data_IF_029537399142
#
_entry.id   IF_029537399142
#
_cell.length_a   1.000
_cell.length_b   1.000
_cell.length_c   1.000
_cell.angle_alpha   90.00
_cell.angle_beta   90.00
_cell.angle_gamma   90.00
#
_symmetry.space_group_name_H-M   'P 1'
#
loop_
_entity.id
_entity.type
_entity.pdbx_description
1 polymer ?
#
# COMPACT_ATOMS: atom_id res chain seq x y z
N UNK A 1 -2.86 -24.30 15.09
CA UNK A 1 -2.94 -22.64 14.86
C UNK A 1 -2.18 -22.18 14.88
N UNK A 2 -1.95 -21.17 13.61
CA UNK A 2 -0.55 -20.73 13.64
C UNK A 2 -0.72 -19.40 14.32
N UNK A 3 0.79 -19.05 15.44
CA UNK A 3 0.63 -18.21 16.41
C UNK A 3 1.25 -16.68 15.48
N UNK A 4 1.11 -15.23 15.35
CA UNK A 4 1.80 -14.22 14.90
C UNK A 4 2.12 -13.15 15.80
N UNK A 5 3.24 -13.28 15.72
CA UNK A 5 4.19 -11.86 16.88
C UNK A 5 4.45 -11.07 15.22
N UNK A 6 3.84 -9.74 15.79
CA UNK A 6 3.87 -8.12 15.45
C UNK A 6 4.00 -6.93 16.34
N UNK A 7 4.78 -6.30 16.21
CA UNK A 7 4.63 -5.16 17.06
C UNK A 7 4.26 -5.36 18.64
N UNK A 8 4.80 -6.42 19.30
CA UNK A 8 5.33 -6.80 20.62
C UNK A 8 3.54 -7.77 21.04
N UNK A 9 2.89 -7.48 19.94
CA UNK A 9 1.67 -8.43 20.44
C UNK A 9 1.50 -9.87 19.67
N UNK A 10 1.18 -10.35 20.21
CA UNK A 10 0.39 -11.98 19.87
C UNK A 10 -0.60 -12.65 19.96
N UNK A 11 -1.13 -12.93 18.48
CA UNK A 11 -2.35 -13.67 17.94
C UNK A 11 -2.47 -14.68 17.21
N UNK A 12 -3.35 -15.40 17.33
CA UNK A 12 -3.70 -16.80 16.43
C UNK A 12 -4.55 -16.28 16.04
N UNK A 13 -4.66 -17.16 14.90
CA UNK A 13 -5.05 -17.41 13.51
C UNK A 13 -6.23 -18.06 13.21
N UNK A 14 -7.20 -17.23 13.11
CA UNK A 14 -8.13 -18.67 12.83
C UNK A 14 -7.90 -19.26 11.77
N UNK A 15 -8.75 -20.71 11.45
CA UNK A 15 -8.33 -21.94 10.38
C UNK A 15 -8.49 -20.30 9.04
N UNK A 16 -8.10 -20.76 8.06
CA UNK A 16 -7.84 -20.08 6.53
C UNK A 16 -7.99 -18.79 6.63
N UNK A 17 -8.11 -17.87 7.90
CA UNK A 17 -7.46 -16.59 7.95
C UNK A 17 -6.30 -16.26 7.32
N UNK A 18 -6.30 -15.06 6.75
CA UNK A 18 -4.91 -13.92 6.52
C UNK A 18 -4.39 -13.35 7.30
N UNK A 19 -3.10 -13.20 7.23
CA UNK A 19 -2.13 -12.54 8.13
C UNK A 19 -3.01 -11.20 8.43
N UNK A 20 -3.54 -10.60 7.05
CA UNK A 20 -3.89 -9.41 6.94
C UNK A 20 -5.58 -9.17 7.94
N UNK A 21 -5.91 -9.95 7.90
CA UNK A 21 -7.15 -10.63 8.29
C UNK A 21 -7.00 -10.47 10.10
N UNK A 22 -6.12 -11.33 10.49
CA UNK A 22 -5.84 -11.86 11.96
C UNK A 22 -5.08 -10.40 12.68
N UNK A 23 -4.57 -10.09 11.68
CA UNK A 23 -3.98 -8.60 12.77
C UNK A 23 -4.75 -7.17 12.48
N UNK A 24 -5.59 -6.92 11.65
CA UNK A 24 -6.78 -6.50 11.69
C UNK A 24 -7.87 -6.38 12.25
N UNK A 25 -8.28 -8.15 13.17
CA UNK A 25 -9.10 -8.75 13.77
C UNK A 25 -8.54 -8.11 15.39
N UNK A 26 -7.05 -8.25 15.55
CA UNK A 26 -6.73 -7.90 16.38
C UNK A 26 -6.23 -6.11 16.53
N UNK A 27 -7.02 -5.49 16.56
CA UNK A 27 -7.07 -3.76 16.02
C UNK A 27 -5.25 -3.61 15.67
N UNK A 28 -4.98 -4.38 14.57
CA UNK A 28 -3.72 -3.55 14.11
C UNK A 28 -3.81 -3.08 12.78
N UNK A 29 -3.80 -1.49 12.61
CA UNK A 29 -3.53 -0.88 11.40
C UNK A 29 -2.86 -1.07 10.37
N UNK A 30 -3.14 -2.47 9.17
CA UNK A 30 -2.26 -2.71 8.18
C UNK A 30 -2.64 -2.13 6.89
N UNK A 31 -1.26 -1.25 6.39
CA UNK A 31 -2.14 -0.69 5.32
C UNK A 31 -2.64 -2.04 4.21
N UNK A 32 -3.62 -1.56 3.83
CA UNK A 32 -3.82 -2.74 2.54
C UNK A 32 -4.85 -1.99 1.40
N UNK A 33 -4.89 -2.66 0.33
CA UNK A 33 -6.48 -1.89 -0.63
C UNK A 33 -6.98 -3.51 -1.31
N UNK A 34 -5.99 -3.41 -2.37
CA UNK A 34 -6.73 -4.41 -3.24
C UNK A 34 -7.19 -6.15 -3.16
N UNK A 35 -6.32 -6.41 -1.50
CA UNK A 35 -6.60 -7.42 -1.19
C UNK A 35 -6.24 -8.80 -2.19
N UNK A 36 -6.16 -8.87 -3.24
CA UNK A 36 -6.05 -9.80 -4.51
C UNK A 36 -4.32 -10.00 -4.45
N UNK A 37 -3.66 -9.68 -4.02
CA UNK A 37 -2.09 -9.96 -4.10
C UNK A 37 -1.25 -8.84 -5.06
N UNK A 38 -2.43 -8.00 -6.20
CA UNK A 38 -1.45 -7.10 -7.06
C UNK A 38 -0.81 -5.64 -6.71
N UNK A 39 -1.30 -5.09 -5.63
CA UNK A 39 -0.90 -3.42 -5.13
C UNK A 39 0.53 -3.39 -4.09
N UNK A 40 0.63 -4.80 -3.51
CA UNK A 40 1.79 -5.05 -2.72
C UNK A 40 1.44 -3.60 -1.30
N UNK A 41 0.11 -3.29 -1.23
CA UNK A 41 -0.22 -2.10 -0.15
C UNK A 41 0.46 -2.50 1.26
N UNK A 42 0.08 -4.11 1.13
CA UNK A 42 0.12 -4.63 2.13
C UNK A 42 1.38 -5.60 2.47
N UNK A 43 2.70 -5.37 2.06
CA UNK A 43 3.57 -6.35 1.96
C UNK A 43 4.06 -5.69 3.27
N UNK A 44 4.64 -7.02 4.01
CA UNK A 44 5.40 -7.15 5.11
C UNK A 44 6.21 -7.79 5.15
N UNK A 45 7.49 -8.04 6.20
CA UNK A 45 8.86 -8.90 5.89
C UNK A 45 8.79 -9.99 7.08
N UNK A 46 8.61 -11.10 7.04
CA UNK A 46 8.72 -12.50 8.08
C UNK A 46 10.17 -11.90 8.58
N UNK A 47 10.22 -12.09 10.04
CA UNK A 47 11.77 -12.11 10.47
C UNK A 47 12.19 -13.83 10.93
N UNK A 48 11.05 -14.51 11.73
CA UNK A 48 10.69 -16.20 11.63
C UNK A 48 9.81 -16.80 11.02
N UNK A 49 9.79 -17.62 10.85
CA UNK A 49 8.69 -18.52 9.62
C UNK A 49 8.11 -18.54 8.66
N UNK A 50 7.44 -19.27 8.20
CA UNK A 50 6.90 -18.60 6.33
C UNK A 50 5.89 -18.48 6.18
N UNK A 51 5.78 -17.36 5.35
CA UNK A 51 4.57 -16.33 4.83
C UNK A 51 3.69 -17.53 4.37
N UNK A 52 4.54 -18.75 3.58
CA UNK A 52 3.76 -19.54 2.30
C UNK A 52 3.71 -18.65 1.24
N UNK A 53 4.01 -19.63 0.29
CA UNK A 53 4.30 -19.20 -1.33
C UNK A 53 3.26 -18.35 -1.44
N UNK A 54 2.06 -19.01 -1.66
CA UNK A 54 1.22 -17.93 -2.32
C UNK A 54 1.25 -16.91 -1.81
N UNK A 55 1.65 -16.11 -0.57
CA UNK A 55 1.79 -14.50 0.05
C UNK A 55 2.97 -14.26 -0.87
N UNK A 56 4.06 -14.77 -1.87
CA UNK A 56 5.28 -14.15 -2.31
C UNK A 56 4.75 -14.50 -4.06
N UNK A 57 4.43 -14.65 -4.42
CA UNK A 57 3.77 -14.62 -6.11
C UNK A 57 3.74 -13.16 -6.02
N UNK A 58 3.90 -12.81 -7.41
CA UNK A 58 4.44 -11.47 -8.10
C UNK A 58 5.63 -10.87 -7.22
N UNK A 59 6.66 -10.97 -6.31
CA UNK A 59 7.52 -10.54 -5.49
C UNK A 59 8.57 -10.78 -5.97
N UNK A 60 9.41 -9.47 -6.60
CA UNK A 60 10.73 -9.82 -6.91
C UNK A 60 11.26 -10.94 -6.18
N UNK A 61 12.94 -11.73 -6.97
CA UNK A 61 13.80 -12.80 -6.40
C UNK A 61 14.14 -12.34 -4.61
N UNK A 62 14.75 -11.33 -5.00
CA UNK A 62 15.54 -10.22 -3.64
C UNK A 62 14.43 -10.21 -2.83
N UNK A 63 13.28 -9.83 -2.87
CA UNK A 63 12.53 -9.52 -1.77
C UNK A 63 11.91 -10.94 -1.24
N UNK A 64 11.55 -11.78 -2.34
CA UNK A 64 11.10 -13.68 -1.51
C UNK A 64 12.63 -13.89 -0.34
N UNK A 65 13.74 -13.60 -1.09
CA UNK A 65 14.94 -14.15 0.00
C UNK A 65 15.03 -13.43 1.20
N UNK A 66 14.73 -11.74 1.18
CA UNK A 66 14.77 -11.32 2.37
C UNK A 66 13.54 -11.36 3.18
N UNK A 67 12.53 -12.00 2.69
CA UNK A 67 11.33 -13.20 3.91
C UNK A 67 10.13 -12.17 3.26
N UNK A 68 9.49 -10.78 2.21
CA UNK A 68 8.78 -10.17 2.42
C UNK A 68 7.57 -10.91 1.43
N UNK A 69 6.35 -10.38 2.34
CA UNK A 69 5.57 -11.21 1.77
C UNK A 69 3.79 -10.18 1.61
N UNK A 70 3.15 -10.65 0.87
CA UNK A 70 1.85 -10.01 0.75
C UNK A 70 0.84 -10.69 2.19
N UNK A 71 0.43 -9.85 3.16
CA UNK A 71 -0.36 -10.41 4.24
C UNK A 71 -1.53 -10.44 4.15
N UNK A 72 -2.30 -10.17 2.69
CA UNK A 72 -3.39 -10.48 2.15
C UNK A 72 -3.49 -11.68 1.60
N UNK A 73 -2.75 -12.11 0.99
CA UNK A 73 -2.46 -13.82 0.68
C UNK A 73 -2.06 -14.68 1.70
N UNK A 74 -1.48 -14.23 2.93
CA UNK A 74 -0.16 -15.02 3.59
C UNK A 74 -1.29 -16.04 4.49
N UNK A 75 -1.43 -17.08 4.56
CA UNK A 75 -2.09 -18.16 5.20
C UNK A 75 -0.92 -19.17 6.03
N UNK A 76 -0.16 -18.54 6.88
CA UNK A 76 0.82 -19.21 7.50
C UNK A 76 0.12 -20.93 7.86
N UNK A 77 1.07 -21.75 7.78
CA UNK A 77 0.72 -23.08 8.43
C UNK A 77 1.46 -23.09 10.19
N UNK A 78 2.03 -22.54 10.68
CA UNK A 78 3.35 -22.22 11.73
C UNK A 78 3.43 -20.60 11.70
N UNK A 79 4.05 -20.84 13.40
CA UNK A 79 3.96 -19.56 13.69
C UNK A 79 5.10 -18.65 12.93
N UNK A 80 4.66 -17.31 13.21
CA UNK A 80 5.34 -16.42 11.73
C UNK A 80 5.76 -15.39 12.80
N UNK A 81 6.73 -14.59 12.79
CA UNK A 81 7.24 -13.39 13.54
C UNK A 81 7.20 -12.21 12.30
N UNK A 82 6.74 -11.34 12.33
CA UNK A 82 6.33 -10.10 11.27
C UNK A 82 7.60 -9.14 12.13
N UNK A 83 8.41 -8.71 11.07
CA UNK A 83 8.74 -7.53 11.38
C UNK A 83 8.07 -5.75 11.33
N UNK A 84 8.92 -5.02 11.87
CA UNK A 84 8.36 -3.47 11.65
C UNK A 84 8.36 -3.58 10.23
N UNK A 85 7.61 -2.42 9.13
CA UNK A 85 6.83 -2.17 7.94
C UNK A 85 8.17 -0.75 8.18
N UNK A 86 8.58 -0.32 7.69
CA UNK A 86 9.80 1.05 7.39
C UNK A 86 9.69 0.60 5.91
N UNK A 87 8.78 1.38 5.77
CA UNK A 87 8.41 1.90 4.37
C UNK A 87 8.86 3.86 4.16
N UNK A 88 9.96 3.79 3.13
CA UNK A 88 10.90 5.02 2.78
C UNK A 88 9.30 5.57 2.46
N UNK A 89 9.08 7.11 2.67
CA UNK A 89 8.31 7.71 2.11
C UNK A 89 8.28 9.74 1.92
N UNK A 90 8.68 9.40 0.54
CA UNK A 90 8.82 10.84 0.19
C UNK A 90 7.67 12.25 0.54
N UNK A 91 7.46 12.90 1.58
CA UNK A 91 6.79 14.49 1.17
C UNK A 91 6.59 14.73 -0.66
N UNK A 92 5.41 14.78 -0.30
CA UNK A 92 4.72 15.91 -1.60
C UNK A 92 3.59 16.20 -1.45
N UNK A 93 3.47 17.24 -2.37
CA UNK A 93 2.67 18.65 -1.99
C UNK A 93 1.05 18.75 -3.93
N UNK A 94 0.16 18.54 -3.57
CA UNK A 94 -0.78 18.52 -4.51
C UNK A 94 -0.68 19.84 -5.12
N UNK A 95 0.05 19.86 -6.54
CA UNK A 95 -0.05 21.24 -7.33
C UNK A 95 -1.06 21.49 -7.96
N UNK A 96 -1.81 20.89 -8.44
CA UNK A 96 -3.35 20.57 -9.40
C UNK A 96 -4.45 19.46 -9.32
N UNK A 97 -5.62 20.01 -9.22
CA UNK A 97 -7.00 19.30 -9.47
C UNK A 97 -7.37 19.32 -10.45
N UNK A 98 -7.75 18.84 -11.50
CA UNK A 98 -8.30 19.07 -12.67
C UNK A 98 -9.33 17.91 -13.02
N UNK A 99 -10.71 18.48 -13.40
CA UNK A 99 -11.78 17.47 -13.57
C UNK A 99 -11.77 17.14 -14.80
N UNK A 100 -11.47 15.74 -15.30
CA UNK A 100 -11.44 14.82 -17.02
C UNK A 100 -12.94 14.54 -17.03
N UNK A 101 -13.73 14.42 -16.31
CA UNK A 101 -15.19 13.94 -16.42
C UNK A 101 -15.72 13.89 -15.04
N UNK A 102 -17.20 13.34 -15.03
CA UNK A 102 -18.08 13.47 -14.30
C UNK A 102 -18.20 12.27 -12.86
N UNK A 103 -16.41 11.54 -12.99
CA UNK A 103 -15.89 10.83 -11.90
C UNK A 103 -14.79 10.21 -11.92
N UNK A 104 -13.93 11.67 -12.87
CA UNK A 104 -12.60 11.33 -13.19
C UNK A 104 -11.92 12.69 -12.77
N UNK A 105 -10.66 12.69 -11.70
CA UNK A 105 -9.72 14.21 -12.10
C UNK A 105 -8.15 13.78 -12.26
N UNK A 106 -7.74 14.90 -13.01
CA UNK A 106 -6.19 14.69 -13.00
C UNK A 106 -6.04 15.31 -11.68
N UNK A 107 -4.71 14.39 -11.18
CA UNK A 107 -4.33 15.07 -10.28
C UNK A 107 -2.69 15.49 -9.97
N UNK A 108 -2.04 16.42 -9.74
CA UNK A 108 -0.66 16.66 -10.49
C UNK A 108 0.32 16.72 -8.70
N UNK A 109 0.71 15.93 -8.40
CA UNK A 109 1.76 16.29 -7.46
C UNK A 109 3.39 16.69 -7.60
N UNK A 110 3.95 17.35 -6.70
CA UNK A 110 5.87 17.49 -6.44
C UNK A 110 5.83 17.09 -5.53
N UNK A 111 7.12 16.02 -6.19
CA UNK A 111 7.69 15.31 -4.96
C UNK A 111 8.97 16.02 -4.37
N UNK A 112 9.29 16.03 -2.84
CA UNK A 112 10.62 17.16 -2.58
C UNK A 112 11.45 16.40 -3.05
N UNK A 113 11.73 15.20 -3.52
CA UNK A 113 12.60 14.10 -3.75
C UNK A 113 12.54 13.77 -5.62
N UNK A 114 13.10 14.11 -6.35
CA UNK A 114 13.44 13.50 -7.74
C UNK A 114 12.87 11.95 -7.66
N UNK A 115 11.91 11.86 -8.30
CA UNK A 115 11.44 10.59 -8.25
C UNK A 115 11.82 10.25 -10.03
N UNK A 116 12.46 8.74 -10.02
CA UNK A 116 12.73 8.07 -11.27
C UNK A 116 11.53 6.88 -11.45
N UNK A 117 11.07 6.67 -12.29
CA UNK A 117 9.87 5.79 -12.63
C UNK A 117 10.10 5.58 -13.67
N UNK A 118 9.04 4.13 -14.49
CA UNK A 118 8.59 4.01 -15.75
C UNK A 118 7.22 4.03 -15.94
N UNK A 119 7.13 4.07 -17.60
CA UNK A 119 5.53 4.20 -17.57
C UNK A 119 4.64 2.83 -17.47
N UNK A 120 3.56 3.09 -16.73
CA UNK A 120 2.78 2.20 -16.15
C UNK A 120 3.47 1.66 -14.76
N UNK A 121 4.46 2.56 -13.87
CA UNK A 121 4.30 1.69 -12.33
C UNK A 121 2.97 2.58 -11.69
N UNK A 122 3.57 2.19 -10.39
CA UNK A 122 2.40 2.55 -9.64
C UNK A 122 3.38 3.15 -8.04
N UNK A 123 2.59 4.39 -7.75
CA UNK A 123 3.23 4.57 -6.48
C UNK A 123 2.06 4.36 -4.90
N UNK A 124 2.29 4.43 -3.93
CA UNK A 124 1.42 4.34 -2.58
C UNK A 124 0.88 5.57 -2.02
N UNK A 125 0.19 6.68 -2.33
CA UNK A 125 0.04 7.72 -2.26
C UNK A 125 -0.37 7.56 -0.53
N UNK A 126 -0.20 8.46 0.35
CA UNK A 126 -0.34 8.09 2.09
C UNK A 126 -0.59 9.42 2.21
N UNK A 127 -2.07 9.47 2.86
CA UNK A 127 -3.25 10.54 3.32
C UNK A 127 -2.31 10.79 4.77
N UNK A 128 -2.61 12.29 5.44
CA UNK A 128 -2.02 12.74 6.54
C UNK A 128 -2.47 12.07 7.61
N UNK A 129 -4.47 11.29 7.94
CA UNK A 129 -4.62 10.18 8.35
C UNK A 129 -3.67 8.87 8.77
N UNK A 130 -2.70 8.51 7.36
CA UNK A 130 -2.39 7.22 7.40
C UNK A 130 -2.99 6.37 6.41
N UNK A 131 -3.94 6.90 5.62
CA UNK A 131 -4.66 6.01 4.46
C UNK A 131 -3.82 5.57 3.39
N UNK A 132 -3.33 4.99 3.13
CA UNK A 132 -2.16 4.18 1.57
C UNK A 132 -2.92 3.62 0.74
N UNK A 133 -2.93 4.46 -0.22
CA UNK A 133 -3.64 3.96 -1.75
C UNK A 133 -2.47 3.71 -2.97
N UNK A 134 -2.69 2.77 -4.00
CA UNK A 134 -1.65 2.84 -4.92
C UNK A 134 -2.63 3.45 -6.50
N UNK A 135 -1.78 3.78 -6.82
CA UNK A 135 -2.20 4.81 -7.79
C UNK A 135 -1.17 4.80 -8.91
N UNK A 136 -1.61 4.06 -9.72
CA UNK A 136 -0.46 4.18 -11.56
C UNK A 136 0.01 5.52 -11.97
N UNK A 137 1.11 5.82 -11.84
CA UNK A 137 1.58 6.93 -13.48
C UNK A 137 0.85 7.34 -14.25
N UNK A 138 0.02 8.38 -14.79
CA UNK A 138 -0.16 8.49 -15.81
C UNK A 138 0.64 9.33 -16.86
N UNK A 139 1.71 9.92 -16.21
CA UNK A 139 2.84 10.80 -17.64
C UNK A 139 4.19 9.76 -17.59
N UNK A 140 4.86 10.66 -18.25
CA UNK A 140 6.06 10.08 -18.74
C UNK A 140 7.01 10.87 -17.52
N UNK A 141 8.37 10.71 -17.20
CA UNK A 141 9.22 10.90 -16.12
C UNK A 141 9.59 12.36 -16.51
N UNK A 142 9.43 13.38 -15.15
CA UNK A 142 9.78 14.85 -15.15
C UNK A 142 9.57 14.94 -13.62
N UNK A 143 9.09 16.63 -13.88
CA UNK A 143 9.20 17.38 -12.26
C UNK A 143 8.14 17.03 -11.75
N UNK A 144 6.88 16.69 -12.47
CA UNK A 144 5.47 16.32 -11.53
C UNK A 144 5.05 14.64 -11.88
N UNK A 145 4.17 14.45 -10.80
CA UNK A 145 3.97 13.13 -10.93
C UNK A 145 2.30 13.04 -11.17
N UNK A 146 1.61 12.70 -12.36
CA UNK A 146 -0.06 12.42 -12.75
C UNK A 146 -0.31 11.08 -12.57
N UNK A 147 -1.63 11.28 -12.04
CA UNK A 147 -2.05 10.44 -12.15
C UNK A 147 -3.94 10.79 -12.17
N UNK A 148 -4.51 10.02 -12.87
CA UNK A 148 -5.96 9.61 -13.40
C UNK A 148 -6.73 9.00 -12.03
N UNK A 149 -7.33 9.79 -11.57
CA UNK A 149 -8.06 9.44 -10.40
C UNK A 149 -9.57 9.24 -10.50
N UNK A 150 -10.17 8.05 -10.79
CA UNK A 150 -11.34 7.55 -10.71
C UNK A 150 -12.12 7.74 -9.55
N UNK A 151 -13.29 8.64 -9.38
CA UNK A 151 -13.61 8.75 -7.98
C UNK A 151 -14.91 8.06 -7.77
N UNK A 152 -14.76 7.15 -6.64
CA UNK A 152 -15.42 6.28 -6.35
C UNK A 152 -16.67 6.92 -5.32
N UNK A 153 -18.01 7.18 -5.59
CA UNK A 153 -19.01 7.15 -4.67
C UNK A 153 -18.56 6.94 -3.25
N UNK A 154 -17.96 5.52 -2.22
CA UNK A 154 -17.60 5.49 -1.04
C UNK A 154 -16.11 5.44 -1.32
N UNK A 155 -15.52 5.69 -1.94
CA UNK A 155 -13.71 5.52 -2.34
C UNK A 155 -13.10 7.22 -1.09
N UNK A 156 -12.52 6.71 0.28
CA UNK A 156 -12.41 7.72 0.90
C UNK A 156 -10.99 8.58 0.49
N UNK A 157 -9.95 7.96 -0.39
CA UNK A 157 -8.96 8.43 -0.79
C UNK A 157 -9.19 9.65 -2.34
N UNK A 158 -10.34 8.35 -3.08
CA UNK A 158 -10.47 9.30 -4.60
C UNK A 158 -11.16 10.13 -4.33
N UNK A 159 -12.45 10.49 -3.45
CA UNK A 159 -12.99 11.77 -2.67
C UNK A 159 -11.94 12.70 -2.40
N UNK A 160 -11.18 12.27 -1.31
CA UNK A 160 -9.99 13.34 -0.68
C UNK A 160 -9.22 14.18 -1.75
N UNK A 161 -8.76 13.06 -2.64
CA UNK A 161 -7.79 13.78 -3.93
C UNK A 161 -8.75 15.01 -4.61
N UNK A 162 -10.13 14.02 -4.89
CA UNK A 162 -10.80 14.98 -6.22
C UNK A 162 -11.08 16.65 -5.21
N UNK A 163 -11.32 16.41 -4.02
CA UNK A 163 -11.45 17.69 -3.16
C UNK A 163 -10.10 18.45 -3.10
N UNK A 164 -9.04 17.96 -2.96
CA UNK A 164 -7.66 18.48 -2.70
C UNK A 164 -7.54 19.85 -3.17
N UNK A 165 -6.64 20.72 -2.36
CA UNK A 165 -6.68 22.20 -2.38
C UNK A 165 -4.81 21.94 -2.91
N UNK A 166 -4.41 22.76 -4.33
CA UNK A 166 -2.84 23.14 -4.39
C UNK A 166 -2.26 23.46 -2.95
N UNK A 167 -0.97 23.16 -3.02
CA UNK A 167 -0.51 22.80 -1.44
C UNK A 167 -0.80 22.24 -0.80
N UNK A 168 -1.86 21.60 -0.28
CA UNK A 168 -1.80 20.41 0.18
C UNK A 168 -0.95 19.00 0.28
N UNK A 169 -0.43 18.82 1.40
CA UNK A 169 0.47 17.56 1.89
C UNK A 169 0.50 16.24 1.30
N UNK A 170 0.59 15.36 1.00
CA UNK A 170 0.63 13.74 0.30
C UNK A 170 1.84 13.42 0.76
N UNK A 171 2.07 12.13 1.11
CA UNK A 171 3.04 11.19 1.25
C UNK A 171 2.81 9.68 0.30
#
# INVERSE_FOLDING_TARGET
MARLRYQGRELELAPGETVLEGLQRGGLRVPSSCRVGACQTCLMQARSGSPGAAAQVGLRPTQKEEGWFLACQSRPEQDLEIGERVVPTTAARIMEVDPLGPALVRVRLRSEEPMSFRPGQFVHLQRPDGLIRAYSLANLPGEDLEFHVRVHPQGHMSRWLAAALPGQDVR
#
